data_IF_281918320439
#
_entry.id   IF_281918320439
#
_cell.length_a   1.000
_cell.length_b   1.000
_cell.length_c   1.000
_cell.angle_alpha   90.00
_cell.angle_beta   90.00
_cell.angle_gamma   90.00
#
_symmetry.space_group_name_H-M   'P 1'
#
loop_
_entity.id
_entity.type
_entity.pdbx_description
1 polymer ?
#
# COMPACT_ATOMS: atom_id res chain seq x y z
N UNK A 1 1.44 -15.88 0.00
CA UNK A 1 1.01 -14.31 1.26
C UNK A 1 -0.61 -13.96 0.90
N UNK A 2 -1.18 -14.11 1.80
CA UNK A 2 -2.75 -14.20 1.83
C UNK A 2 -2.59 -12.51 2.18
N UNK A 3 -2.08 -11.57 1.25
CA UNK A 3 -2.70 -10.43 1.17
C UNK A 3 -4.00 -9.99 1.41
N UNK A 4 -4.85 -9.12 2.45
CA UNK A 4 -6.02 -8.84 2.20
C UNK A 4 -6.40 -8.42 1.63
N UNK A 5 -7.96 -9.53 0.56
CA UNK A 5 -7.96 -8.98 -0.71
C UNK A 5 -9.22 -8.05 -0.25
N UNK A 6 -9.45 -6.60 -0.61
CA UNK A 6 -10.20 -5.75 -0.70
C UNK A 6 -11.91 -6.47 -0.53
N UNK A 7 -12.59 -5.83 0.45
CA UNK A 7 -13.70 -6.21 0.51
C UNK A 7 -14.83 -5.31 -0.59
N UNK A 8 -15.83 -5.64 -0.96
CA UNK A 8 -16.74 -5.10 -2.26
C UNK A 8 -17.13 -4.12 -1.55
N UNK A 9 -17.56 -4.14 -0.33
CA UNK A 9 -18.25 -2.44 0.10
C UNK A 9 -17.35 -1.72 1.22
N UNK A 10 -16.29 -1.84 1.28
CA UNK A 10 -15.12 -1.35 2.08
C UNK A 10 -14.20 -0.16 1.33
N UNK A 11 -14.16 1.47 2.08
CA UNK A 11 -13.56 2.16 1.69
C UNK A 11 -11.87 2.34 1.79
N UNK A 12 -11.33 3.27 0.86
CA UNK A 12 -10.40 3.63 0.42
C UNK A 12 -9.04 3.57 1.89
N UNK A 13 -9.74 3.91 2.77
CA UNK A 13 -9.41 4.62 3.84
C UNK A 13 -9.80 3.17 5.27
N UNK A 14 -10.51 2.75 4.88
CA UNK A 14 -10.91 1.25 5.69
C UNK A 14 -10.04 0.19 5.51
N UNK A 15 -9.85 -0.07 3.85
CA UNK A 15 -8.96 -1.10 3.56
C UNK A 15 -7.01 -0.39 3.61
N UNK A 16 -6.93 0.81 3.08
CA UNK A 16 -5.85 1.10 4.21
C UNK A 16 -5.78 1.04 5.55
N UNK A 17 -6.40 1.17 6.31
CA UNK A 17 -5.98 1.07 7.85
C UNK A 17 -5.95 -0.52 7.95
N UNK A 18 -6.94 -1.38 7.84
CA UNK A 18 -7.14 -2.36 7.77
C UNK A 18 -5.88 -3.28 7.00
N UNK A 19 -5.20 -2.71 6.26
CA UNK A 19 -3.81 -3.49 5.21
C UNK A 19 -2.81 -2.80 6.32
N UNK A 20 -2.62 -1.75 6.71
CA UNK A 20 -1.84 -1.27 7.26
C UNK A 20 -1.79 -1.87 8.86
N UNK A 21 -2.81 -2.35 9.22
CA UNK A 21 -2.70 -2.91 10.84
C UNK A 21 -2.71 -4.22 10.72
N UNK A 22 -2.47 -5.27 9.62
CA UNK A 22 -2.72 -6.36 9.36
C UNK A 22 -1.30 -7.17 9.98
N UNK A 23 -1.40 -7.89 10.49
CA UNK A 23 0.08 -9.00 11.29
C UNK A 23 0.70 -8.97 10.30
N UNK A 24 -0.06 -10.10 9.35
CA UNK A 24 1.35 -10.20 8.23
C UNK A 24 1.94 -8.76 7.28
N UNK A 25 0.92 -8.16 7.24
CA UNK A 25 1.76 -6.64 6.86
C UNK A 25 2.75 -6.40 7.39
N UNK A 26 2.85 -6.37 8.81
CA UNK A 26 3.53 -5.24 9.79
C UNK A 26 4.79 -6.89 9.77
N UNK A 27 4.67 -7.99 9.85
CA UNK A 27 5.67 -8.84 9.54
C UNK A 27 6.54 -9.23 8.46
N UNK A 28 5.99 -8.98 7.33
CA UNK A 28 6.82 -8.71 6.04
C UNK A 28 7.10 -7.71 5.24
N UNK A 29 6.41 -6.42 6.34
CA UNK A 29 6.61 -4.87 5.50
C UNK A 29 6.99 -4.30 7.06
N UNK A 30 8.07 -4.57 7.91
CA UNK A 30 8.21 -3.57 9.05
C UNK A 30 8.18 -2.46 8.71
N UNK A 31 8.81 -1.72 7.35
CA UNK A 31 8.60 -0.30 7.18
C UNK A 31 7.44 -0.01 7.25
N UNK A 32 7.17 1.10 7.68
CA UNK A 32 5.52 1.75 7.57
C UNK A 32 5.40 2.16 6.02
N UNK A 33 6.60 3.19 5.57
CA UNK A 33 6.44 3.48 3.47
C UNK A 33 6.26 2.39 2.75
N UNK A 34 7.24 1.42 3.17
CA UNK A 34 6.70 0.11 2.26
C UNK A 34 5.34 -0.54 2.30
N UNK A 35 5.39 -0.86 3.54
CA UNK A 35 3.84 -1.34 3.85
C UNK A 35 2.20 -0.35 3.20
N UNK A 36 2.87 1.21 3.31
CA UNK A 36 1.85 1.77 2.34
C UNK A 36 1.78 1.75 1.26
N UNK A 37 2.67 1.82 0.62
CA UNK A 37 3.31 1.86 -0.86
C UNK A 37 2.33 0.34 -1.16
N UNK A 38 2.61 -0.76 -0.87
CA UNK A 38 1.96 -2.14 -1.42
C UNK A 38 0.62 -2.05 -0.72
N UNK A 39 -0.13 -1.50 0.54
CA UNK A 39 -1.64 -1.42 0.36
C UNK A 39 -2.09 -0.24 -0.51
N UNK A 40 -1.40 0.79 -0.99
CA UNK A 40 -1.84 1.41 -2.24
C UNK A 40 -1.89 0.85 -3.17
N UNK A 41 -1.01 0.51 -3.92
CA UNK A 41 -0.52 -0.46 -5.25
C UNK A 41 -1.96 -1.56 -5.17
N UNK A 42 -2.62 -2.26 -3.65
CA UNK A 42 -3.35 -3.80 -4.07
C UNK A 42 -4.61 -2.54 -3.69
N UNK A 43 -4.92 -1.45 -3.69
CA UNK A 43 -6.50 -0.89 -3.72
C UNK A 43 -6.23 -0.17 -5.33
N UNK A 44 -4.88 0.47 -5.63
CA UNK A 44 -4.93 0.92 -7.47
C UNK A 44 -5.09 -0.49 -8.22
N UNK A 45 -5.14 -1.15 -7.72
CA UNK A 45 -5.23 -2.27 -9.22
C UNK A 45 -6.29 -2.54 -9.67
N UNK A 46 -7.35 -2.78 -8.94
CA UNK A 46 -8.92 -2.77 -9.35
C UNK A 46 -9.21 -1.56 -10.07
N UNK A 47 -8.74 -0.58 -10.61
CA UNK A 47 -9.25 0.16 -11.34
C UNK A 47 -8.36 1.10 -12.98
N UNK A 48 -7.32 0.32 -13.07
CA UNK A 48 -6.28 0.26 -14.09
C UNK A 48 -5.37 -0.64 -14.47
N UNK A 49 -5.13 -1.28 -15.80
CA UNK A 49 -6.21 -0.84 -17.04
C UNK A 49 -6.41 0.56 -17.52
N UNK A 50 -5.41 1.47 -16.68
CA UNK A 50 -5.60 2.68 -17.50
C UNK A 50 -5.07 3.39 -16.41
N UNK A 51 -3.57 4.16 -16.89
CA UNK A 51 -3.37 5.75 -16.27
C UNK A 51 -2.66 5.64 -15.01
N UNK A 52 -1.34 5.95 -15.19
CA UNK A 52 -0.39 6.76 -14.17
C UNK A 52 -1.58 8.01 -13.36
N UNK A 53 -1.20 8.13 -12.29
CA UNK A 53 -1.61 9.03 -11.71
C UNK A 53 -0.98 9.28 -10.42
N UNK A 54 0.10 10.52 -10.21
CA UNK A 54 1.18 10.41 -9.98
C UNK A 54 0.97 11.25 -8.51
N UNK A 55 1.46 10.73 -7.32
CA UNK A 55 1.82 11.70 -5.96
C UNK A 55 2.84 11.71 -5.50
N UNK A 56 3.62 12.15 -4.86
CA UNK A 56 5.09 12.45 -5.31
C UNK A 56 5.89 11.49 -4.03
N UNK A 57 7.23 11.18 -4.85
CA UNK A 57 8.03 10.42 -4.30
C UNK A 57 8.89 11.00 -3.28
N UNK A 58 8.44 10.17 -1.82
CA UNK A 58 9.29 10.56 -0.91
C UNK A 58 10.11 9.81 -0.84
N UNK A 59 11.48 10.71 -1.30
CA UNK A 59 12.83 10.71 -2.12
C UNK A 59 13.38 10.94 -0.67
N UNK A 60 13.69 9.94 0.32
CA UNK A 60 14.60 9.61 0.71
C UNK A 60 15.58 9.16 0.46
N UNK A 61 16.44 9.84 -0.08
CA UNK A 61 17.53 10.06 -0.99
C UNK A 61 18.47 9.26 0.21
N UNK A 62 18.93 8.17 0.39
CA UNK A 62 19.61 7.45 0.77
C UNK A 62 21.24 8.33 0.37
N UNK A 63 21.71 8.70 1.04
CA UNK A 63 23.06 9.14 1.38
C UNK A 63 24.04 8.00 1.59
N UNK A 64 24.25 7.49 0.34
CA UNK A 64 25.65 6.73 -0.25
C UNK A 64 26.69 7.67 -0.25
N UNK A 65 27.20 7.46 1.01
CA UNK A 65 28.68 8.00 1.31
C UNK A 65 28.89 9.64 1.34
#
# INVERSE_FOLDING_TARGET
MPIPNKKNNESKKEFLSRCMSDEVMNEEFANTKQRYAVCQSKWKNKKAKANEDSDPEVDSRVIIY
#
